data_IF_348902936354
#
_entry.id   IF_348902936354
#
_cell.length_a   1.000
_cell.length_b   1.000
_cell.length_c   1.000
_cell.angle_alpha   90.00
_cell.angle_beta   90.00
_cell.angle_gamma   90.00
#
_symmetry.space_group_name_H-M   'P 1'
#
loop_
_entity.id
_entity.type
_entity.pdbx_description
1 polymer ?
#
# COMPACT_ATOMS: atom_id res chain seq x y z
N UNK A 1 9.82 14.48 -7.10
CA UNK A 1 8.78 15.20 -6.57
C UNK A 1 7.77 14.97 -7.82
N UNK A 2 6.42 14.86 -7.68
CA UNK A 2 5.24 14.61 -8.19
C UNK A 2 5.08 15.88 -8.62
N UNK A 3 4.97 15.95 -10.24
CA UNK A 3 4.31 17.43 -11.07
C UNK A 3 3.69 17.06 -11.71
N UNK A 4 2.11 17.45 -11.78
CA UNK A 4 0.87 17.55 -12.41
C UNK A 4 0.15 18.76 -13.15
N UNK A 5 0.78 18.84 -14.40
CA UNK A 5 0.44 19.62 -14.91
C UNK A 5 -1.25 19.92 -15.60
N UNK A 6 -1.88 20.81 -15.46
CA UNK A 6 -3.25 20.56 -15.91
C UNK A 6 -3.40 20.53 -17.91
N UNK A 7 -4.04 19.73 -18.35
CA UNK A 7 -4.55 19.76 -19.30
C UNK A 7 -5.69 20.62 -19.90
N UNK A 8 -5.44 21.05 -21.50
CA UNK A 8 -6.93 22.13 -22.09
C UNK A 8 -7.75 20.55 -21.81
N UNK A 9 -9.29 21.36 -20.84
CA UNK A 9 -10.50 21.08 -21.04
C UNK A 9 -10.60 19.90 -19.97
N UNK A 10 -9.75 20.25 -19.15
CA UNK A 10 -9.67 19.59 -17.74
C UNK A 10 -10.34 20.20 -16.08
N UNK A 11 -11.43 19.89 -15.62
CA UNK A 11 -11.62 20.50 -14.56
C UNK A 11 -10.79 20.67 -13.42
N UNK A 12 -10.99 21.22 -12.39
CA UNK A 12 -9.75 21.47 -11.48
C UNK A 12 -10.22 19.83 -10.79
N UNK A 13 -11.34 19.44 -10.53
CA UNK A 13 -11.35 18.51 -9.32
C UNK A 13 -10.77 17.00 -10.20
N UNK A 14 -10.83 17.05 -11.63
CA UNK A 14 -10.46 16.00 -11.92
C UNK A 14 -8.69 15.80 -11.92
N UNK A 15 -8.05 17.43 -11.93
CA UNK A 15 -6.67 17.24 -11.77
C UNK A 15 -6.45 16.90 -10.45
N UNK A 16 -7.17 17.29 -9.33
CA UNK A 16 -6.70 17.12 -7.73
C UNK A 16 -6.73 15.48 -7.73
N UNK A 17 -8.04 15.10 -8.58
CA UNK A 17 -7.81 13.33 -8.57
C UNK A 17 -6.31 12.91 -8.70
N UNK A 18 -6.19 13.33 -10.11
CA UNK A 18 -4.81 12.52 -10.40
C UNK A 18 -4.05 13.01 -9.49
N UNK A 19 -3.59 13.94 -9.53
CA UNK A 19 -2.87 14.58 -8.20
C UNK A 19 -3.01 13.33 -7.09
N UNK A 20 -3.64 13.30 -6.36
CA UNK A 20 -4.10 12.39 -5.14
C UNK A 20 -3.55 11.03 -5.52
N UNK A 21 -3.76 10.76 -6.85
CA UNK A 21 -3.45 9.28 -6.97
C UNK A 21 -2.12 8.86 -7.22
N UNK A 22 -1.68 10.40 -7.85
CA UNK A 22 -0.12 10.00 -8.16
C UNK A 22 0.45 9.76 -6.73
N UNK A 23 0.01 10.79 -5.91
CA UNK A 23 0.42 10.71 -4.34
C UNK A 23 0.34 9.78 -3.76
N UNK A 24 -0.66 9.26 -3.97
CA UNK A 24 -0.96 7.55 -3.55
C UNK A 24 0.20 6.57 -3.91
N UNK A 25 0.02 6.21 -5.14
CA UNK A 25 0.76 5.73 -6.07
C UNK A 25 2.70 5.85 -5.83
N UNK A 26 3.20 7.05 -5.36
CA UNK A 26 4.21 6.80 -5.33
C UNK A 26 4.74 6.83 -3.83
N UNK A 27 4.02 6.81 -2.79
CA UNK A 27 4.50 5.88 -1.46
C UNK A 27 4.85 7.24 -1.16
N UNK A 28 5.27 8.13 -1.38
CA UNK A 28 5.97 9.76 -1.00
C UNK A 28 5.14 9.40 0.76
N UNK A 29 4.51 9.60 0.95
CA UNK A 29 3.01 9.81 2.28
C UNK A 29 3.74 8.70 3.38
N UNK A 30 3.90 7.40 2.76
CA UNK A 30 4.25 6.06 3.40
C UNK A 30 5.79 5.83 3.77
N UNK A 31 6.27 6.83 2.72
CA UNK A 31 8.00 6.69 3.05
C UNK A 31 8.59 7.93 4.40
N UNK A 32 7.57 9.07 4.17
CA UNK A 32 7.23 10.19 4.82
C UNK A 32 7.23 9.71 6.69
N UNK A 33 6.61 8.96 6.41
CA UNK A 33 5.48 8.03 7.82
C UNK A 33 6.74 7.27 8.60
N UNK A 34 7.29 6.62 7.53
CA UNK A 34 8.27 5.93 7.82
C UNK A 34 9.08 5.77 8.58
N UNK A 35 10.29 7.39 7.46
CA UNK A 35 11.28 7.74 8.36
C UNK A 35 11.39 9.04 9.35
N UNK A 36 9.86 9.33 9.77
CA UNK A 36 9.34 10.41 10.90
C UNK A 36 10.43 10.10 12.24
N UNK A 37 10.34 8.74 12.33
CA UNK A 37 11.29 8.43 14.04
C UNK A 37 12.69 7.32 13.42
N UNK A 38 13.04 7.44 14.20
CA UNK A 38 14.61 6.47 14.53
C UNK A 38 13.96 4.97 14.26
N UNK A 39 14.51 3.97 13.42
CA UNK A 39 14.14 2.65 14.35
C UNK A 39 15.63 2.14 14.11
N UNK A 40 15.70 1.40 15.32
CA UNK A 40 16.70 0.86 15.02
C UNK A 40 16.95 -0.67 14.28
N UNK A 41 17.60 -1.29 14.42
CA UNK A 41 17.89 -2.58 13.35
C UNK A 41 17.19 -4.23 14.21
N UNK A 42 15.92 -4.77 13.47
CA UNK A 42 15.38 -5.69 14.16
C UNK A 42 16.14 -7.00 14.38
N UNK A 43 16.29 -7.59 15.56
CA UNK A 43 16.92 -8.58 15.72
C UNK A 43 17.00 -9.94 14.59
N UNK A 44 17.48 -10.90 14.55
CA UNK A 44 17.34 -12.24 13.91
C UNK A 44 15.94 -12.69 14.15
N UNK A 45 15.44 -12.88 15.47
CA UNK A 45 14.21 -13.31 16.48
C UNK A 45 13.07 -12.63 15.39
N UNK A 46 12.99 -11.36 15.91
CA UNK A 46 11.82 -10.26 15.72
C UNK A 46 11.60 -10.84 13.67
N UNK A 47 12.41 -10.73 13.23
CA UNK A 47 12.78 -10.78 11.57
C UNK A 47 11.81 -12.23 11.25
N UNK A 48 12.54 -13.31 12.30
CA UNK A 48 11.81 -14.59 11.55
C UNK A 48 10.69 -15.02 12.23
N UNK A 49 9.97 -14.14 13.50
CA UNK A 49 8.37 -14.40 14.01
C UNK A 49 7.82 -13.94 13.01
N UNK A 50 8.51 -12.44 12.17
CA UNK A 50 7.03 -11.77 11.31
C UNK A 50 7.43 -12.31 10.36
N UNK A 51 8.47 -12.88 9.66
CA UNK A 51 7.86 -13.64 8.28
C UNK A 51 7.70 -14.97 8.43
N UNK A 52 7.37 -16.07 9.74
CA UNK A 52 6.39 -17.03 9.94
C UNK A 52 5.25 -16.57 9.82
N UNK A 53 4.54 -15.21 10.45
CA UNK A 53 3.51 -14.94 10.42
C UNK A 53 2.39 -14.24 8.82
N UNK A 54 4.06 -13.87 8.15
CA UNK A 54 3.14 -13.60 6.42
C UNK A 54 3.49 -14.88 5.93
N UNK A 55 3.97 -16.05 6.35
CA UNK A 55 3.91 -17.03 5.48
C UNK A 55 2.61 -17.91 5.47
N UNK A 56 1.88 -17.61 7.05
CA UNK A 56 1.10 -18.40 7.48
C UNK A 56 -0.33 -17.36 6.72
N UNK A 57 0.07 -16.14 6.64
CA UNK A 57 -1.17 -15.47 6.09
C UNK A 57 -1.60 -15.38 4.72
N UNK A 58 -0.57 -15.68 3.78
CA UNK A 58 -0.42 -16.06 2.99
C UNK A 58 -0.59 -16.90 2.27
N UNK A 59 -0.45 -18.62 2.60
CA UNK A 59 -1.21 -19.67 3.01
C UNK A 59 -2.66 -19.55 3.13
N UNK A 60 -3.03 -18.62 3.73
CA UNK A 60 -4.86 -18.69 4.26
C UNK A 60 -5.45 -17.73 3.18
N UNK A 61 -4.43 -17.05 2.75
CA UNK A 61 -5.41 -15.77 1.37
C UNK A 61 -5.42 -16.97 0.14
N UNK A 62 -4.64 -17.99 -0.02
CA UNK A 62 -4.03 -18.68 -1.13
C UNK A 62 -5.60 -19.64 -1.11
N UNK A 63 -5.55 -20.77 0.03
CA UNK A 63 -6.62 -21.77 0.73
C UNK A 63 -8.31 -20.64 0.11
N UNK A 64 -8.36 -19.68 1.08
CA UNK A 64 -9.11 -18.43 0.69
C UNK A 64 -9.79 -18.31 -0.81
N UNK A 65 -8.46 -17.85 -1.66
CA UNK A 65 -9.09 -17.81 -3.03
C UNK A 65 -9.49 -19.25 -3.60
N UNK A 66 -8.87 -20.20 -3.46
CA UNK A 66 -8.95 -21.21 -4.19
C UNK A 66 -10.34 -22.03 -3.59
N UNK A 67 -11.04 -21.71 -2.69
CA UNK A 67 -12.30 -21.90 -2.47
C UNK A 67 -13.52 -21.04 -2.57
N UNK A 68 -12.93 -19.52 -3.39
CA UNK A 68 -13.95 -18.76 -3.81
C UNK A 68 -13.93 -17.77 -3.18
N UNK A 69 -13.72 -18.10 -1.50
CA UNK A 69 -14.31 -17.21 -0.77
C UNK A 69 -13.06 -15.83 -0.43
N UNK A 70 -12.97 -15.38 -1.41
CA UNK A 70 -12.17 -14.22 -1.07
C UNK A 70 -12.51 -13.08 -0.40
N UNK A 71 -11.83 -12.63 0.70
CA UNK A 71 -12.32 -11.65 1.81
C UNK A 71 -12.26 -10.64 0.97
N UNK A 72 -12.12 -10.01 -0.46
CA UNK A 72 -11.80 -9.32 -1.09
C UNK A 72 -12.50 -8.42 -3.08
N UNK A 73 -13.98 -9.28 -2.59
CA UNK A 73 -15.29 -9.24 -3.62
C UNK A 73 -16.23 -8.89 -2.97
N UNK A 74 -16.24 -8.41 -1.56
CA UNK A 74 -17.33 -7.53 -1.01
C UNK A 74 -17.31 -6.24 -1.19
N UNK A 75 -17.28 -5.76 -2.06
CA UNK A 75 -17.56 -4.11 -2.23
C UNK A 75 -19.27 -4.39 -2.63
N UNK A 76 -20.17 -3.93 -1.62
CA UNK A 76 -21.22 -3.51 -1.95
C UNK A 76 -20.96 -1.96 -1.49
#
# INVERSE_FOLDING_TARGET
MIEVKRRKNESFESLVRRFRKQMQLSGTTLQAKKVQYHKSHKSKNVVRASTLIRLKRKGVMEYLTKIGKTPTTDKK
#
